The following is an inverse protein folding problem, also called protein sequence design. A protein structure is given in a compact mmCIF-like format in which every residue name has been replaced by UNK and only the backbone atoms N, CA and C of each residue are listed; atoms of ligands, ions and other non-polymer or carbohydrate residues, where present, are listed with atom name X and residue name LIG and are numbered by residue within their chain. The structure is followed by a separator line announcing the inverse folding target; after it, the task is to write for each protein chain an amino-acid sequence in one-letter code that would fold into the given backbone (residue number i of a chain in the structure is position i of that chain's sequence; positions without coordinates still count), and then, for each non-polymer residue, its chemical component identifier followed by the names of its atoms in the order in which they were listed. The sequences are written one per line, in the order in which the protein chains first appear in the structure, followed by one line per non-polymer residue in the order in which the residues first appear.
data_IF_244129838474
#
_entry.id   IF_244129838474
#
_cell.length_a   1.000
_cell.length_b   1.000
_cell.length_c   1.000
_cell.angle_alpha   90.00
_cell.angle_beta   90.00
_cell.angle_gamma   90.00
#
_symmetry.space_group_name_H-M   'P 1'
#
loop_
_entity.id
_entity.type
_entity.pdbx_description
1 polymer ?
#
# COMPACT_ATOMS: atom_id res chain seq x y z
N UNK A 1 -3.59 26.14 -2.62
CA UNK A 1 -4.13 24.97 -3.28
C UNK A 1 -4.54 24.01 -2.95
N UNK A 2 -5.20 23.60 -3.71
CA UNK A 2 -6.38 22.48 -3.61
C UNK A 2 -5.17 21.23 -3.38
N UNK A 3 -4.24 21.13 -3.64
CA UNK A 3 -3.69 19.68 -3.55
C UNK A 3 -3.00 19.35 -1.95
N UNK A 4 -3.35 20.43 -0.98
CA UNK A 4 -2.52 20.09 0.47
C UNK A 4 -4.05 19.34 0.72
N UNK A 5 -4.74 19.03 0.02
CA UNK A 5 -6.29 18.22 0.94
C UNK A 5 -6.76 17.04 0.59
N UNK A 6 -5.61 17.14 -1.18
CA UNK A 6 -5.60 15.74 -1.64
C UNK A 6 -4.93 14.61 -1.59
N UNK A 7 -5.36 13.71 -1.47
CA UNK A 7 -4.21 12.72 -1.56
C UNK A 7 -3.16 12.56 -2.72
N UNK A 8 -2.38 12.30 -2.53
CA UNK A 8 -1.13 11.84 -3.48
C UNK A 8 -1.32 10.75 -4.08
N UNK A 9 -1.98 10.81 -5.11
CA UNK A 9 -2.69 9.43 -5.38
C UNK A 9 -1.20 8.91 -6.98
N UNK A 10 -0.25 9.98 -7.02
CA UNK A 10 0.43 9.75 -7.91
C UNK A 10 1.49 8.56 -7.85
N UNK A 11 1.13 7.49 -8.99
CA UNK A 11 2.06 6.24 -8.44
C UNK A 11 3.32 6.17 -8.87
N UNK A 12 3.85 5.49 -7.73
CA UNK A 12 5.15 5.53 -7.11
C UNK A 12 5.32 4.04 -8.10
N UNK A 13 4.46 3.02 -7.71
CA UNK A 13 5.24 1.98 -8.58
C UNK A 13 4.21 1.40 -8.63
N UNK A 14 4.19 0.46 -9.61
CA UNK A 14 3.46 -0.37 -10.87
C UNK A 14 4.15 -1.74 -11.31
N UNK A 15 3.39 -2.97 -10.18
CA UNK A 15 3.92 -4.41 -9.88
C UNK A 15 2.68 -5.06 -10.77
N UNK A 16 3.14 -5.96 -11.04
CA UNK A 16 2.73 -7.33 -12.08
C UNK A 16 2.94 -8.41 -11.01
N UNK A 17 2.20 -9.29 -10.61
CA UNK A 17 2.18 -10.11 -10.44
C UNK A 17 2.55 -11.31 -10.96
N UNK A 18 4.00 -11.59 -10.69
CA UNK A 18 4.34 -13.01 -11.67
C UNK A 18 4.17 -14.38 -11.48
N UNK A 19 4.62 -14.81 -12.90
CA UNK A 19 4.31 -16.71 -12.50
C UNK A 19 5.76 -16.90 -12.08
N UNK A 20 6.11 -17.81 -10.98
CA UNK A 20 7.14 -18.36 -10.19
C UNK A 20 8.22 -18.49 -11.30
N UNK A 21 7.79 -19.63 -12.24
CA UNK A 21 8.75 -20.56 -13.05
C UNK A 21 9.07 -19.56 -14.31
N UNK A 22 8.52 -18.21 -14.47
CA UNK A 22 9.57 -17.91 -15.75
C UNK A 22 9.59 -16.50 -15.67
N UNK A 23 8.95 -16.11 -14.30
CA UNK A 23 8.97 -14.54 -13.68
C UNK A 23 8.56 -13.73 -14.94
N UNK A 24 7.55 -14.14 -15.56
CA UNK A 24 6.87 -13.50 -16.17
C UNK A 24 5.57 -12.73 -15.53
N UNK A 25 5.24 -11.52 -16.55
CA UNK A 25 4.21 -10.59 -16.16
C UNK A 25 2.75 -11.45 -16.75
N UNK A 26 2.56 -12.45 -16.52
CA UNK A 26 1.09 -13.29 -17.08
C UNK A 26 0.00 -12.97 -16.38
N UNK A 27 0.47 -12.75 -15.07
CA UNK A 27 -0.58 -12.65 -14.39
C UNK A 27 -1.66 -11.21 -14.81
N UNK A 28 -3.33 -11.69 -13.94
CA UNK A 28 -3.85 -10.18 -14.40
C UNK A 28 -3.60 -9.34 -13.25
N UNK A 29 -2.95 -9.63 -12.06
CA UNK A 29 -2.84 -8.74 -11.18
C UNK A 29 -1.86 -7.44 -11.13
N UNK A 30 -2.20 -6.52 -10.66
CA UNK A 30 -1.01 -5.82 -10.50
C UNK A 30 -1.32 -4.63 -9.71
N UNK A 31 -0.37 -4.27 -8.97
CA UNK A 31 -0.25 -3.70 -8.01
C UNK A 31 0.01 -2.20 -7.84
N UNK A 32 -0.38 -1.06 -7.17
CA UNK A 32 -0.18 0.01 -7.67
C UNK A 32 0.50 0.95 -6.30
N UNK A 33 0.94 1.27 -6.52
CA UNK A 33 1.60 2.23 -5.24
C UNK A 33 1.75 3.52 -5.33
N UNK A 34 1.37 4.33 -4.36
CA UNK A 34 1.24 6.02 -4.38
C UNK A 34 1.63 6.00 -2.84
N UNK A 35 1.60 7.19 -2.34
CA UNK A 35 2.15 7.72 -1.32
C UNK A 35 0.80 7.48 -0.45
N UNK A 36 -0.26 7.73 -0.71
CA UNK A 36 -1.53 7.50 -0.12
C UNK A 36 -2.11 6.16 -0.28
N UNK A 37 -2.34 5.30 -1.16
CA UNK A 37 -3.00 4.61 -1.36
C UNK A 37 -1.88 3.18 -2.14
N UNK A 38 -2.70 2.42 -1.78
CA UNK A 38 -1.84 0.75 -2.34
C UNK A 38 -3.30 0.32 -2.91
N UNK A 39 -3.28 0.00 -4.68
CA UNK A 39 -4.25 -0.13 -5.35
C UNK A 39 -3.87 -1.70 -5.47
N UNK A 40 -4.79 -2.62 -5.39
CA UNK A 40 -4.48 -4.45 -6.05
C UNK A 40 -5.77 -4.27 -7.29
N UNK A 41 -5.30 -4.37 -8.36
CA UNK A 41 -6.46 -4.52 -9.48
C UNK A 41 -5.98 -5.75 -10.34
N UNK A 42 -7.24 -6.75 -10.36
CA UNK A 42 -7.38 -7.81 -10.70
C UNK A 42 -8.18 -8.36 -11.60
N UNK A 43 -7.79 -9.25 -12.78
CA UNK A 43 -9.25 -9.90 -13.23
C UNK A 43 -8.49 -8.83 -14.88
N UNK A 44 -8.96 -10.00 -15.97
CA UNK A 44 -9.14 -9.98 -17.26
C UNK A 44 -10.80 -9.29 -17.89
N UNK A 45 -11.73 -10.00 -17.80
CA UNK A 45 -12.59 -9.51 -18.11
C UNK A 45 -13.46 -8.75 -17.34
N UNK A 46 -13.53 -8.87 -16.19
CA UNK A 46 -14.03 -8.04 -15.02
C UNK A 46 -13.05 -7.95 -14.09
N UNK A 47 -13.05 -6.48 -14.19
CA UNK A 47 -11.65 -6.09 -13.26
C UNK A 47 -12.20 -5.55 -11.91
N UNK A 48 -11.72 -6.15 -11.01
CA UNK A 48 -11.86 -6.08 -9.99
C UNK A 48 -10.81 -4.84 -9.02
N UNK A 49 -10.49 -3.47 -8.53
CA UNK A 49 -9.93 -3.24 -7.27
C UNK A 49 -10.20 -2.90 -6.48
N UNK A 50 -9.35 -3.41 -5.50
CA UNK A 50 -9.11 -2.78 -4.12
C UNK A 50 -8.11 -1.98 -3.94
N UNK A 51 -8.91 -0.95 -2.87
CA UNK A 51 -7.80 0.07 -2.72
C UNK A 51 -7.75 0.25 -1.37
N UNK A 52 -6.51 0.25 -0.29
CA UNK A 52 -6.04 0.57 0.64
C UNK A 52 -5.31 1.48 1.15
N UNK A 53 -5.76 2.54 2.21
CA UNK A 53 -4.86 3.54 2.60
C UNK A 53 -3.69 3.43 3.69
N UNK A 54 -2.64 4.08 2.92
CA UNK A 54 -0.92 3.38 3.94
C UNK A 54 -1.38 3.83 4.69
N UNK A 55 -2.12 5.06 5.55
CA UNK A 55 -2.16 5.46 7.06
C UNK A 55 -2.79 4.00 7.91
N UNK A 56 -3.32 3.01 6.96
CA UNK A 56 -3.97 1.80 7.45
C UNK A 56 -2.79 0.75 7.75
N UNK A 57 -1.65 0.37 7.24
CA UNK A 57 -0.49 -0.22 7.13
C UNK A 57 0.17 -0.04 7.96
N UNK A 58 0.20 -1.00 9.04
CA UNK A 58 0.85 -1.01 10.49
C UNK A 58 2.15 -2.09 10.64
N UNK A 59 2.45 -2.99 9.96
CA UNK A 59 3.48 -3.50 9.57
C UNK A 59 3.63 -4.18 8.23
N UNK A 60 4.59 -4.60 8.16
CA UNK A 60 5.25 -4.87 6.86
C UNK A 60 6.26 -5.93 6.66
N UNK A 61 5.90 -7.19 5.89
CA UNK A 61 7.09 -8.55 6.25
C UNK A 61 7.08 -9.01 4.98
N UNK A 62 8.59 -9.25 4.10
CA UNK A 62 8.99 -9.55 2.97
C UNK A 62 8.96 -11.50 3.29
N UNK A 63 8.69 -11.78 2.86
CA UNK A 63 8.86 -12.93 2.67
C UNK A 63 9.54 -14.07 1.04
N UNK A 64 10.73 -14.41 0.99
CA UNK A 64 10.87 -15.32 -0.38
C UNK A 64 11.00 -16.62 -0.13
N UNK A 65 10.06 -17.35 -0.87
CA UNK A 65 10.49 -18.94 -1.28
C UNK A 65 11.74 -18.92 -1.98
N UNK A 66 12.10 -20.04 -2.02
CA UNK A 66 13.46 -20.62 -2.61
C UNK A 66 13.22 -20.26 -4.36
N UNK A 67 12.09 -20.94 -5.13
CA UNK A 67 11.74 -20.13 -6.44
C UNK A 67 11.99 -18.66 -6.32
N UNK A 68 11.22 -18.13 -5.98
CA UNK A 68 11.05 -16.60 -5.50
C UNK A 68 12.73 -16.10 -5.56
N UNK A 69 12.96 -16.70 -4.65
CA UNK A 69 15.11 -16.24 -4.76
C UNK A 69 15.64 -16.47 -6.12
N UNK A 70 15.01 -17.07 -6.96
CA UNK A 70 15.60 -17.93 -7.77
C UNK A 70 15.31 -17.32 -9.36
N UNK A 71 14.17 -16.54 -9.16
CA UNK A 71 13.89 -15.61 -9.97
C UNK A 71 13.78 -13.83 -9.86
N UNK A 72 14.23 -14.28 -8.44
CA UNK A 72 14.23 -12.56 -8.21
C UNK A 72 12.83 -11.74 -7.91
N UNK A 73 12.32 -12.50 -7.43
CA UNK A 73 10.57 -11.99 -6.73
C UNK A 73 11.06 -12.08 -5.24
N UNK A 74 9.64 -11.56 -5.00
CA UNK A 74 9.40 -11.16 -3.29
C UNK A 74 8.31 -11.55 -3.09
N UNK A 75 7.03 -11.69 -1.96
CA UNK A 75 6.13 -11.52 -1.57
C UNK A 75 6.26 -10.41 -0.44
N UNK A 76 5.24 -9.35 -0.12
CA UNK A 76 5.30 -8.37 0.76
C UNK A 76 3.81 -8.71 1.18
N UNK A 77 4.17 -8.78 2.82
CA UNK A 77 2.94 -9.08 3.33
C UNK A 77 2.45 -7.60 4.13
N UNK A 78 1.25 -6.96 3.84
CA UNK A 78 1.06 -5.79 4.62
C UNK A 78 -0.22 -6.00 5.79
N UNK A 79 0.14 -5.59 7.00
CA UNK A 79 -0.37 -5.82 7.99
C UNK A 79 -1.58 -4.67 8.40
N UNK A 80 -2.50 -5.19 8.45
CA UNK A 80 -3.71 -3.52 8.61
C UNK A 80 -4.72 -3.92 10.12
N UNK A 81 -5.02 -2.66 10.39
CA UNK A 81 -5.67 -2.90 11.75
C UNK A 81 -6.99 -3.20 11.24
N UNK A 82 -7.54 -3.09 10.00
CA UNK A 82 -8.85 -3.69 9.21
C UNK A 82 -9.33 -5.20 10.07
N UNK A 83 -10.43 -5.10 10.11
CA UNK A 83 -11.52 -6.54 10.52
C UNK A 83 -11.47 -6.86 9.19
N UNK A 84 -11.96 -6.58 8.21
CA UNK A 84 -12.14 -6.83 7.23
C UNK A 84 -11.20 -7.75 6.00
N UNK A 85 -9.96 -7.06 6.13
CA UNK A 85 -8.86 -6.81 5.03
C UNK A 85 -7.60 -6.62 6.09
N UNK A 86 -7.29 -7.85 7.13
CA UNK A 86 -5.98 -7.18 8.79
C UNK A 86 -4.80 -7.93 7.39
N UNK A 87 -4.89 -8.89 6.26
CA UNK A 87 -3.58 -9.22 5.73
C UNK A 87 -3.87 -8.87 4.04
N UNK A 88 -2.70 -7.80 3.62
CA UNK A 88 -2.79 -7.63 1.85
C UNK A 88 -1.13 -8.64 1.50
N UNK A 89 -1.09 -8.98 0.89
CA UNK A 89 -0.03 -9.78 -0.19
C UNK A 89 -0.04 -9.22 -1.26
N UNK A 90 1.38 -8.96 -1.38
CA UNK A 90 1.43 -8.71 -3.05
C UNK A 90 2.82 -9.58 -3.13
N UNK A 91 1.83 -10.25 -4.08
CA UNK A 91 2.69 -11.78 -4.42
C UNK A 91 3.08 -11.77 -5.76
N UNK A 92 4.38 -12.84 -5.67
CA UNK A 92 5.72 -12.42 -6.68
C UNK A 92 5.99 -11.45 -7.24
N UNK A 93 6.51 -10.66 -6.78
CA UNK A 93 6.65 -9.29 -7.52
C UNK A 93 8.17 -9.15 -7.79
N UNK A 94 8.85 -7.82 -8.31
CA UNK A 94 10.41 -7.82 -8.75
C UNK A 94 10.23 -6.84 -7.79
N UNK A 95 11.27 -6.05 -7.49
CA UNK A 95 11.61 -5.01 -6.20
C UNK A 95 11.47 -4.63 -5.13
N UNK A 96 11.05 -6.13 -4.48
CA UNK A 96 9.99 -6.41 -3.36
C UNK A 96 11.03 -5.39 -2.12
N UNK A 97 12.36 -5.77 -2.43
CA UNK A 97 13.04 -4.69 -0.84
C UNK A 97 13.17 -3.42 -1.55
N UNK A 98 12.79 -2.52 -2.56
CA UNK A 98 12.41 -1.35 -2.65
C UNK A 98 11.36 -1.32 -2.14
N UNK A 99 10.61 -1.74 -2.45
CA UNK A 99 8.71 -1.90 -2.81
C UNK A 99 8.13 -1.84 -0.68
N UNK A 100 8.83 -2.57 -0.26
CA UNK A 100 8.93 -2.94 1.16
C UNK A 100 9.52 -1.71 1.84
N UNK A 101 10.38 -1.38 1.53
CA UNK A 101 10.98 -0.23 2.05
C UNK A 101 10.09 1.30 2.03
N UNK A 102 9.54 1.68 0.64
CA UNK A 102 8.45 2.21 0.41
C UNK A 102 7.14 2.26 1.04
N UNK A 103 6.65 1.07 1.21
CA UNK A 103 5.25 0.78 2.14
C UNK A 103 5.79 1.64 3.32
N UNK A 104 6.70 1.15 4.18
CA UNK A 104 7.58 1.37 5.44
C UNK A 104 7.34 2.79 5.59
N UNK A 105 7.92 3.84 4.60
CA UNK A 105 8.15 4.84 4.69
C UNK A 105 6.77 5.39 4.60
N UNK A 106 6.13 5.32 3.68
CA UNK A 106 4.86 5.93 3.35
C UNK A 106 3.74 5.55 4.47
N UNK A 107 3.36 4.26 4.86
CA UNK A 107 2.91 4.26 5.75
C UNK A 107 2.76 5.11 7.23
N UNK A 108 4.26 4.99 7.61
CA UNK A 108 4.47 5.58 8.51
C UNK A 108 4.49 7.35 8.16
N UNK A 109 4.92 7.57 7.48
CA UNK A 109 4.10 9.36 7.07
C UNK A 109 2.61 9.84 7.10
N UNK A 110 1.95 8.70 6.01
CA UNK A 110 0.80 9.03 6.48
C UNK A 110 0.12 8.89 7.36
N UNK A 111 0.43 7.90 8.35
CA UNK A 111 -0.47 8.21 9.93
C UNK A 111 0.06 9.14 10.52
N UNK A 112 1.50 10.63 10.33
CA UNK A 112 1.88 10.99 10.86
C UNK A 112 1.22 12.11 10.25
N UNK A 113 1.14 11.91 9.30
CA UNK A 113 0.01 13.84 8.49
C UNK A 113 -1.27 13.34 9.31
N UNK A 114 -2.05 12.09 9.58
CA UNK A 114 -3.36 11.69 9.71
C UNK A 114 -3.44 12.20 11.28
N UNK A 115 -2.46 11.95 12.07
CA UNK A 115 -2.24 12.30 13.91
C UNK A 115 -2.11 14.11 13.70
N UNK A 116 -1.14 14.62 12.71
CA UNK A 116 -1.30 16.17 12.94
C UNK A 116 -2.97 16.53 12.72
N UNK A 117 -3.70 16.23 11.72
CA UNK A 117 -4.85 16.60 11.20
C UNK A 117 -5.82 16.64 11.98
N UNK A 118 -5.69 15.47 12.99
CA UNK A 118 -6.49 15.06 14.30
C UNK A 118 -6.50 16.27 15.24
N UNK A 119 -4.80 15.93 15.53
CA UNK A 119 -4.99 17.06 16.59
C UNK A 119 -5.60 18.50 16.13
N UNK A 120 -5.42 19.26 15.04
CA UNK A 120 -5.85 19.96 14.46
C UNK A 120 -7.46 20.17 14.42
N UNK A 121 -8.22 19.31 14.43
CA UNK A 121 -9.39 19.33 14.59
C UNK A 121 -10.31 19.19 15.97
N UNK A 122 -9.27 18.54 16.65
CA UNK A 122 -9.50 18.27 17.96
C UNK A 122 -9.21 20.30 18.95
N UNK A 123 -8.24 20.49 18.42
CA UNK A 123 -8.12 21.82 18.81
C UNK A 123 -9.08 22.99 18.70
N UNK A 124 -9.72 22.96 17.33
CA UNK A 124 -11.02 23.18 16.80
C UNK A 124 -12.13 23.23 17.45
N UNK A 125 -12.42 22.06 17.58
CA UNK A 125 -13.44 21.30 18.55
C UNK A 125 -13.64 21.94 19.93
N UNK A 126 -12.30 21.79 20.85
CA UNK A 126 -12.09 22.31 21.84
C UNK A 126 -12.38 23.87 22.21
N UNK A 127 -12.02 24.93 20.98
CA UNK A 127 -11.99 26.36 21.15
C UNK A 127 -13.53 26.41 21.13
N UNK A 128 -14.21 25.82 19.96
CA UNK A 128 -15.44 25.93 19.78
C UNK A 128 -16.19 25.62 20.70
N UNK A 129 -16.28 24.84 21.80
CA UNK A 129 -16.78 24.30 22.66
C UNK A 129 -16.34 25.01 23.91
N UNK A 130 -15.56 26.03 23.57
CA UNK A 130 -15.37 26.84 25.48
C UNK A 130 -16.19 28.17 25.11
N UNK A 131 -16.73 28.46 23.73
CA UNK A 131 -17.73 29.26 23.44
C UNK A 131 -18.80 29.09 23.87
#
# INVERSE_FOLDING_TARGET
MDNDFKLNNEVVFKERKRIVFFALPLSFTVYKLSESLLTISKGLLNKIEDDCYMYKIQDVKLSRSLFERMFKLGTIICYTGDITHSEIRLTHIKNANEIKAFILEASEEARRKRRVLSTLDIGADADGMVE
#
